data_IF_224170956213
#
_entry.id   IF_224170956213
#
_cell.length_a   1.000
_cell.length_b   1.000
_cell.length_c   1.000
_cell.angle_alpha   90.00
_cell.angle_beta   90.00
_cell.angle_gamma   90.00
#
_symmetry.space_group_name_H-M   'P 1'
#
loop_
_entity.id
_entity.type
_entity.pdbx_description
1 polymer ?
#
# COMPACT_ATOMS: atom_id res chain seq x y z
N UNK A 1 6.53 -39.30 -5.46
CA UNK A 1 5.06 -39.58 -4.84
C UNK A 1 4.67 -38.04 -4.87
N UNK A 2 3.81 -38.07 -5.71
CA UNK A 2 3.15 -36.90 -6.22
C UNK A 2 1.84 -36.57 -5.43
N UNK A 3 1.57 -35.73 -5.22
CA UNK A 3 -0.09 -35.16 -4.87
C UNK A 3 -0.38 -33.95 -5.26
N UNK A 4 -1.03 -34.40 -6.29
CA UNK A 4 -2.09 -33.16 -7.47
C UNK A 4 -3.14 -32.89 -6.47
N UNK A 5 -3.46 -31.45 -5.72
CA UNK A 5 -5.00 -31.55 -5.45
C UNK A 5 -6.33 -30.76 -6.60
N UNK A 6 -6.83 -31.65 -6.58
CA UNK A 6 -8.22 -30.93 -7.13
C UNK A 6 -9.15 -29.91 -7.24
N UNK A 7 -9.22 -29.13 -7.87
CA UNK A 7 -10.33 -27.87 -7.71
C UNK A 7 -11.44 -28.51 -8.63
N UNK A 8 -12.59 -28.92 -7.62
CA UNK A 8 -13.76 -27.99 -8.00
C UNK A 8 -15.20 -28.14 -6.64
N UNK A 9 -16.05 -27.72 -6.51
CA UNK A 9 -17.69 -27.59 -6.25
C UNK A 9 -17.54 -27.05 -4.90
N UNK A 10 -18.21 -26.05 -4.87
CA UNK A 10 -19.11 -25.39 -3.59
C UNK A 10 -19.64 -24.45 -4.69
N UNK A 11 -20.90 -24.85 -5.08
CA UNK A 11 -21.64 -23.59 -5.86
C UNK A 11 -23.09 -23.87 -5.39
N UNK A 12 -23.17 -22.74 -4.78
CA UNK A 12 -25.25 -22.41 -3.81
C UNK A 12 -25.35 -21.31 -3.68
N UNK A 13 -26.10 -20.40 -4.61
CA UNK A 13 -26.09 -18.61 -4.18
C UNK A 13 -27.20 -18.37 -3.43
N UNK A 14 -27.07 -17.17 -2.67
CA UNK A 14 -28.76 -16.39 -2.41
C UNK A 14 -28.00 -15.30 -2.37
N UNK A 15 -28.89 -14.64 -3.62
CA UNK A 15 -28.94 -13.10 -4.08
C UNK A 15 -28.75 -12.00 -3.23
N UNK A 16 -28.31 -11.31 -3.25
CA UNK A 16 -28.17 -9.93 -2.49
C UNK A 16 -27.09 -9.38 -2.61
N UNK A 17 -26.91 -8.85 -3.52
CA UNK A 17 -25.71 -8.12 -4.47
C UNK A 17 -25.79 -7.23 -5.54
N UNK A 18 -26.84 -6.20 -5.48
CA UNK A 18 -27.13 -5.31 -6.41
C UNK A 18 -26.26 -3.19 -5.86
N UNK A 19 -25.29 -3.13 -6.49
CA UNK A 19 -25.30 -1.87 -5.91
C UNK A 19 -24.10 -2.00 -5.16
N UNK A 20 -22.44 -1.71 -5.27
CA UNK A 20 -21.39 -0.79 -5.57
C UNK A 20 -20.61 -1.28 -6.44
N UNK A 21 -19.73 -0.65 -7.66
CA UNK A 21 -19.28 -0.97 -8.77
C UNK A 21 -18.86 0.02 -8.54
N UNK A 22 -17.77 0.59 -8.58
CA UNK A 22 -16.97 1.81 -9.11
C UNK A 22 -16.22 2.57 -7.66
N UNK A 23 -15.24 1.85 -7.57
CA UNK A 23 -14.60 2.94 -7.02
C UNK A 23 -13.04 1.54 -6.34
N UNK A 24 -12.62 1.30 -7.85
CA UNK A 24 -10.88 1.15 -7.43
C UNK A 24 -10.03 2.43 -8.01
N UNK A 25 -9.27 2.49 -7.32
CA UNK A 25 -8.29 3.29 -7.26
C UNK A 25 -7.35 2.81 -8.24
N UNK A 26 -6.92 3.79 -9.09
CA UNK A 26 -5.64 3.43 -10.32
C UNK A 26 -4.45 2.99 -9.53
N UNK A 27 -3.82 2.48 -9.87
CA UNK A 27 -2.04 1.61 -9.62
C UNK A 27 -1.65 3.65 -9.41
N UNK A 28 -0.57 3.60 -8.28
CA UNK A 28 -0.02 4.94 -8.26
C UNK A 28 0.47 5.47 -9.79
N UNK A 29 0.27 6.69 -10.37
CA UNK A 29 1.28 7.00 -11.48
C UNK A 29 2.21 8.64 -10.93
N UNK A 30 3.60 8.08 -11.01
CA UNK A 30 4.74 9.52 -10.98
C UNK A 30 4.23 10.07 -12.20
N UNK A 31 4.14 11.43 -12.40
CA UNK A 31 4.29 12.11 -13.32
C UNK A 31 5.48 11.96 -14.34
N UNK A 32 6.75 12.32 -13.42
CA UNK A 32 8.35 12.05 -13.75
C UNK A 32 8.35 10.99 -14.49
N UNK A 33 8.05 9.82 -14.56
CA UNK A 33 8.13 8.30 -15.65
C UNK A 33 6.48 7.69 -15.54
N UNK A 34 6.25 7.15 -16.34
CA UNK A 34 5.33 6.31 -16.60
C UNK A 34 5.09 5.45 -15.55
N UNK A 35 3.71 4.71 -15.17
CA UNK A 35 3.39 3.82 -14.20
C UNK A 35 4.98 2.66 -14.20
N UNK A 36 5.00 2.11 -12.99
CA UNK A 36 6.07 0.97 -13.18
C UNK A 36 5.18 -0.29 -12.88
N UNK A 37 3.54 0.17 -13.19
CA UNK A 37 2.76 -0.73 -13.66
C UNK A 37 2.82 -1.47 -14.95
N UNK A 38 3.38 -0.63 -15.91
CA UNK A 38 3.34 -1.02 -17.14
C UNK A 38 4.85 -1.79 -17.44
N UNK A 39 5.11 -3.32 -17.97
CA UNK A 39 5.97 -3.57 -17.70
C UNK A 39 7.33 -3.45 -18.99
N UNK A 40 6.48 -2.53 -20.08
CA UNK A 40 7.60 -1.72 -21.09
C UNK A 40 8.58 -0.83 -20.41
N UNK A 41 8.03 0.09 -19.00
CA UNK A 41 9.09 1.22 -18.63
C UNK A 41 10.15 0.30 -17.75
N UNK A 42 9.89 -0.39 -17.08
CA UNK A 42 10.90 -1.21 -16.03
C UNK A 42 11.79 -2.05 -16.89
N UNK A 43 10.97 -2.43 -18.08
CA UNK A 43 12.09 -3.58 -19.14
C UNK A 43 13.05 -2.35 -19.61
N UNK A 44 12.43 -1.23 -20.00
CA UNK A 44 13.42 -0.03 -20.63
C UNK A 44 14.66 0.04 -19.60
N UNK A 45 14.58 0.25 -18.24
CA UNK A 45 15.61 0.51 -17.22
C UNK A 45 16.03 -0.37 -17.02
N UNK A 46 15.97 -1.46 -17.13
CA UNK A 46 16.45 -2.66 -17.18
C UNK A 46 17.63 -2.70 -18.20
N UNK A 47 17.22 -2.45 -19.51
CA UNK A 47 17.42 -2.61 -20.64
C UNK A 47 18.99 -1.40 -20.81
N UNK A 48 18.60 -0.41 -20.05
CA UNK A 48 19.47 0.69 -20.03
C UNK A 48 20.65 0.32 -18.45
N UNK A 49 19.96 -0.14 -17.67
CA UNK A 49 21.00 -0.81 -16.38
C UNK A 49 22.21 -1.26 -16.98
N UNK A 50 21.99 -2.58 -17.61
CA UNK A 50 22.80 -3.69 -18.55
C UNK A 50 23.73 -3.17 -19.61
N UNK A 51 23.22 -2.11 -19.87
CA UNK A 51 24.06 -1.26 -21.36
C UNK A 51 25.41 -0.69 -20.20
N UNK A 52 24.99 0.27 -19.54
CA UNK A 52 26.22 1.10 -18.90
C UNK A 52 26.88 0.77 -17.71
N UNK A 53 26.34 -0.84 -16.96
CA UNK A 53 27.30 -1.01 -15.91
C UNK A 53 27.05 -2.63 -16.16
N UNK A 54 28.26 -3.35 -16.11
CA UNK A 54 28.54 -4.43 -16.45
C UNK A 54 28.11 -5.38 -14.88
N UNK A 55 28.85 -4.41 -13.88
CA UNK A 55 28.42 -5.22 -12.53
C UNK A 55 26.82 -5.64 -12.39
N UNK A 56 26.23 -4.19 -12.17
CA UNK A 56 24.43 -4.16 -12.70
C UNK A 56 23.96 -5.74 -13.29
N UNK A 57 24.98 -5.41 -14.72
CA UNK A 57 24.15 -6.27 -15.47
C UNK A 57 24.36 -7.77 -15.23
N UNK A 58 25.45 -8.07 -14.66
CA UNK A 58 25.54 -9.36 -13.89
C UNK A 58 24.70 -9.94 -12.93
N UNK A 59 24.41 -8.63 -11.98
CA UNK A 59 23.58 -8.86 -10.91
C UNK A 59 22.24 -9.48 -11.92
N UNK A 60 21.34 -8.47 -12.39
CA UNK A 60 20.24 -8.31 -12.75
C UNK A 60 20.14 -9.95 -13.81
N UNK A 61 21.03 -10.55 -14.20
CA UNK A 61 21.09 -11.59 -15.14
C UNK A 61 20.82 -13.21 -14.09
N UNK A 62 21.85 -12.88 -13.58
CA UNK A 62 21.36 -13.79 -11.89
C UNK A 62 20.03 -13.97 -11.05
N UNK A 63 19.45 -12.72 -10.86
CA UNK A 63 18.87 -12.60 -10.13
C UNK A 63 17.35 -13.40 -11.01
N UNK A 64 17.36 -12.72 -12.41
CA UNK A 64 16.39 -13.52 -13.14
C UNK A 64 15.29 -12.21 -13.03
N UNK A 65 14.04 -12.68 -13.67
CA UNK A 65 12.85 -11.58 -13.70
C UNK A 65 12.23 -10.61 -12.46
N UNK A 66 12.09 -9.50 -12.71
CA UNK A 66 11.61 -8.89 -11.38
C UNK A 66 10.05 -8.84 -11.57
N UNK A 67 9.01 -8.35 -10.93
CA UNK A 67 7.93 -8.02 -10.92
C UNK A 67 7.60 -6.78 -9.77
N UNK A 68 6.97 -5.82 -10.34
CA UNK A 68 6.62 -4.81 -9.82
C UNK A 68 4.83 -5.15 -9.19
N UNK A 69 4.43 -4.89 -7.90
CA UNK A 69 3.68 -5.25 -7.43
C UNK A 69 3.53 -3.91 -7.01
N UNK A 70 2.22 -2.88 -7.37
CA UNK A 70 2.03 -1.82 -6.81
C UNK A 70 0.55 -2.31 -6.15
N UNK A 71 0.61 -1.17 -4.73
CA UNK A 71 -0.63 -1.11 -4.05
C UNK A 71 -1.86 -0.54 -5.00
N UNK A 72 -3.03 -0.90 -4.99
CA UNK A 72 -3.99 -0.53 -5.47
C UNK A 72 -5.03 0.84 -5.13
N UNK A 73 -4.29 0.54 -3.35
CA UNK A 73 -4.93 1.67 -2.81
C UNK A 73 -3.94 2.65 -2.17
N UNK A 74 -4.00 3.63 -1.64
CA UNK A 74 -3.05 4.58 -1.24
C UNK A 74 -3.39 4.87 0.09
N UNK A 75 -4.25 4.62 0.65
CA UNK A 75 -4.71 4.82 2.35
C UNK A 75 -4.16 3.34 2.36
N UNK A 76 -4.37 2.56 1.68
CA UNK A 76 -4.12 1.10 2.39
C UNK A 76 -2.27 0.94 2.45
N UNK A 77 -1.72 1.27 1.47
CA UNK A 77 -0.37 1.32 1.30
C UNK A 77 0.17 1.89 2.84
N UNK A 78 0.11 3.36 2.68
CA UNK A 78 0.30 4.03 3.81
C UNK A 78 0.16 3.72 5.33
N UNK A 79 -1.14 3.24 5.29
CA UNK A 79 -1.55 2.64 6.69
C UNK A 79 -0.76 1.37 7.09
N UNK A 80 -0.91 0.27 5.51
CA UNK A 80 0.10 -0.55 5.92
C UNK A 80 1.48 0.01 6.33
N UNK A 81 2.51 0.82 5.83
CA UNK A 81 3.46 1.26 5.83
C UNK A 81 3.80 1.90 7.42
N UNK A 82 3.11 2.43 7.74
CA UNK A 82 2.97 2.86 9.21
C UNK A 82 3.12 1.92 10.00
N UNK A 83 1.84 0.55 10.19
CA UNK A 83 2.14 -0.48 10.67
C UNK A 83 3.42 -1.28 10.49
N UNK A 84 4.14 -1.32 9.45
CA UNK A 84 5.25 -1.94 9.14
C UNK A 84 6.72 -1.54 9.66
N UNK A 85 6.32 0.11 10.42
CA UNK A 85 7.59 0.64 10.72
C UNK A 85 7.98 0.04 12.29
N UNK A 86 9.78 -0.71 11.87
CA UNK A 86 10.25 -0.98 12.99
C UNK A 86 9.70 -2.56 13.54
N UNK A 87 9.55 -3.47 12.97
CA UNK A 87 8.75 -4.18 13.20
C UNK A 87 9.23 -5.96 12.07
N UNK A 88 9.52 -6.35 12.02
CA UNK A 88 9.82 -7.86 11.88
C UNK A 88 8.64 -7.89 10.63
N UNK A 89 9.00 -8.41 9.26
CA UNK A 89 7.77 -8.38 8.49
C UNK A 89 6.59 -9.19 8.98
N UNK A 90 6.81 -10.24 9.91
CA UNK A 90 5.75 -11.64 9.87
C UNK A 90 4.86 -11.16 11.07
N UNK A 91 5.69 -10.12 12.51
CA UNK A 91 4.65 -9.24 13.14
C UNK A 91 3.92 -8.23 12.71
N UNK A 92 4.43 -7.61 11.94
CA UNK A 92 3.79 -6.48 11.29
C UNK A 92 2.47 -7.11 10.53
N UNK A 93 2.76 -8.13 10.17
CA UNK A 93 1.53 -8.96 8.87
C UNK A 93 0.39 -9.81 10.13
N UNK A 94 1.32 -9.94 11.38
CA UNK A 94 -0.07 -10.37 12.34
C UNK A 94 -0.73 -9.20 12.97
N UNK A 95 -0.23 -8.01 13.08
CA UNK A 95 -0.85 -6.92 13.65
C UNK A 95 -1.81 -6.34 12.78
N UNK A 96 -1.61 -6.40 11.51
CA UNK A 96 -2.19 -5.42 10.36
C UNK A 96 -3.63 -6.58 10.08
N UNK A 97 -3.45 -8.12 10.04
CA UNK A 97 -4.06 -8.85 10.03
C UNK A 97 -5.37 -8.74 11.16
N UNK A 98 -5.19 -8.96 12.25
CA UNK A 98 -6.01 -8.57 13.39
C UNK A 98 -6.30 -7.33 13.36
N UNK A 99 -6.11 -6.11 12.93
CA UNK A 99 -6.70 -4.71 12.66
C UNK A 99 -7.48 -4.74 11.58
N UNK A 100 -7.07 -5.46 10.27
CA UNK A 100 -8.55 -5.41 9.65
C UNK A 100 -9.39 -6.47 9.91
N UNK A 101 -8.80 -7.81 11.03
CA UNK A 101 -10.58 -7.98 11.47
C UNK A 101 -11.16 -7.42 12.19
N UNK A 102 -10.91 -6.03 12.92
CA UNK A 102 -11.92 -5.39 13.55
C UNK A 102 -13.32 -5.06 12.50
N UNK A 103 -12.79 -4.88 11.12
CA UNK A 103 -13.81 -4.37 9.89
C UNK A 103 -13.60 -5.10 9.36
N UNK A 104 -13.75 -6.47 9.18
CA UNK A 104 -14.58 -7.62 8.37
C UNK A 104 -13.37 -7.88 7.53
N UNK A 105 -12.06 -7.65 7.72
CA UNK A 105 -11.17 -7.95 6.77
C UNK A 105 -10.33 -6.96 5.49
N UNK A 106 -10.89 -5.60 5.46
CA UNK A 106 -10.51 -4.70 5.36
C UNK A 106 -10.10 -3.63 6.07
N UNK A 107 -8.98 -2.62 5.79
CA UNK A 107 -8.79 -1.24 6.42
C UNK A 107 -10.38 -0.64 7.07
N UNK A 108 -10.60 0.41 8.14
CA UNK A 108 -11.20 0.86 8.30
C UNK A 108 -11.09 2.27 7.18
N UNK A 109 -12.45 2.70 7.17
CA UNK A 109 -12.21 4.24 6.64
C UNK A 109 -11.64 4.98 7.26
N UNK A 110 -11.23 6.74 6.88
CA UNK A 110 -10.57 7.62 7.83
C UNK A 110 -11.36 7.73 8.66
N UNK A 111 -13.10 7.82 8.40
CA UNK A 111 -14.18 7.83 9.27
C UNK A 111 -14.43 6.90 10.46
N UNK A 112 -14.13 5.61 10.07
CA UNK A 112 -14.37 4.01 10.78
C UNK A 112 -13.43 4.45 11.63
N UNK A 113 -12.32 4.84 11.56
CA UNK A 113 -11.30 4.59 12.43
C UNK A 113 -10.98 5.60 13.29
N UNK A 114 -11.57 6.74 12.99
CA UNK A 114 -11.58 8.18 13.54
C UNK A 114 -12.68 8.01 14.95
N UNK A 115 -13.96 7.19 14.50
CA UNK A 115 -14.73 6.36 15.20
C UNK A 115 -14.54 5.68 16.48
N UNK A 116 -13.08 4.95 16.43
CA UNK A 116 -12.62 3.56 17.39
C UNK A 116 -12.20 3.39 18.24
N UNK A 117 -12.61 3.11 19.39
CA UNK A 117 -11.81 3.36 20.37
C UNK A 117 -10.43 2.64 20.79
N UNK A 118 -9.74 3.74 21.27
CA UNK A 118 -8.55 3.82 21.27
C UNK A 118 -7.76 2.23 21.93
N UNK A 119 -8.73 1.90 22.86
CA UNK A 119 -8.73 0.54 23.64
C UNK A 119 -8.43 -0.89 22.38
N UNK A 120 -9.75 -0.22 21.39
CA UNK A 120 -9.70 -1.39 20.62
C UNK A 120 -8.35 -1.79 19.88
N UNK A 121 -7.88 -0.40 19.19
CA UNK A 121 -6.47 -0.45 18.63
C UNK A 121 -5.50 -1.11 19.53
N UNK A 122 -5.54 -0.42 20.67
CA UNK A 122 -4.45 -1.43 21.58
C UNK A 122 -4.75 -2.95 21.17
N UNK A 123 -5.57 -3.31 21.34
CA UNK A 123 -5.99 -5.19 21.76
C UNK A 123 -5.09 -5.55 20.76
N UNK A 124 -5.60 -4.81 19.42
CA UNK A 124 -4.81 -6.05 18.17
C UNK A 124 -3.09 -5.34 17.79
N UNK A 125 -2.68 -5.08 18.62
CA UNK A 125 -1.09 -4.84 19.22
C UNK A 125 -0.65 -3.22 18.18
N UNK A 126 -1.29 -2.21 17.39
CA UNK A 126 -1.33 -1.38 17.74
C UNK A 126 -0.64 -0.17 18.72
N UNK A 127 1.01 0.30 18.29
CA UNK A 127 1.39 1.03 19.47
C UNK A 127 0.77 2.51 19.82
N UNK A 128 0.77 2.85 20.40
CA UNK A 128 0.11 4.67 21.07
C UNK A 128 0.56 5.29 19.30
N UNK A 129 2.42 5.26 18.88
CA UNK A 129 2.95 6.36 17.98
C UNK A 129 1.68 5.73 17.01
N UNK A 130 1.69 4.60 16.82
CA UNK A 130 1.11 4.14 15.49
C UNK A 130 -0.29 4.62 15.37
N UNK A 131 -1.04 4.68 16.20
CA UNK A 131 -2.16 4.97 16.52
C UNK A 131 -2.86 6.17 16.16
N UNK A 132 -1.41 7.36 17.10
CA UNK A 132 -1.45 8.65 17.11
C UNK A 132 -1.44 9.37 15.04
N UNK A 133 -0.26 8.05 14.39
CA UNK A 133 0.15 8.12 12.78
C UNK A 133 -1.44 8.27 12.14
N UNK A 134 -1.77 7.12 12.26
CA UNK A 134 -3.05 6.60 11.19
C UNK A 134 -3.88 7.58 11.81
N UNK A 135 -4.33 8.12 12.97
CA UNK A 135 -5.03 9.25 13.47
C UNK A 135 -4.59 10.43 12.65
N UNK A 136 -3.63 10.75 12.20
CA UNK A 136 -3.03 12.21 11.93
C UNK A 136 -3.42 11.97 10.19
N UNK A 137 -3.08 11.10 9.98
CA UNK A 137 -3.71 10.86 8.60
C UNK A 137 -4.93 11.01 8.41
N UNK A 138 -5.69 10.22 8.96
CA UNK A 138 -7.05 10.19 8.78
C UNK A 138 -7.98 11.43 8.82
N UNK A 139 -7.69 12.28 10.04
CA UNK A 139 -7.86 13.93 10.36
C UNK A 139 -7.53 14.55 8.93
N UNK A 140 -6.40 14.22 8.21
CA UNK A 140 -6.20 15.51 7.10
C UNK A 140 -7.21 15.30 6.07
N UNK A 141 -7.70 13.49 5.83
CA UNK A 141 -8.58 13.52 4.97
C UNK A 141 -9.64 13.95 5.12
N UNK A 142 -10.40 13.48 6.24
CA UNK A 142 -11.36 13.62 6.76
C UNK A 142 -11.75 15.18 6.84
N UNK A 143 -10.63 16.13 6.76
CA UNK A 143 -10.68 18.09 6.71
C UNK A 143 -10.14 18.31 5.70
N UNK A 144 -9.75 17.54 4.47
CA UNK A 144 -9.56 18.15 3.08
C UNK A 144 -7.73 18.64 3.25
N UNK A 145 -7.25 18.43 4.19
CA UNK A 145 -5.63 19.16 4.07
C UNK A 145 -4.55 17.91 3.31
N UNK A 146 -5.50 17.04 2.88
CA UNK A 146 -4.41 15.42 2.44
C UNK A 146 -5.78 15.30 1.19
N UNK A 147 -5.42 15.15 0.37
CA UNK A 147 -6.07 14.15 -0.83
C UNK A 147 -4.84 13.40 -2.33
N UNK A 148 -5.28 11.94 -1.23
CA UNK A 148 -4.40 10.80 -2.26
C UNK A 148 -4.28 10.68 -3.33
N UNK A 149 -5.95 11.07 -3.93
CA UNK A 149 -6.03 11.16 -5.55
C UNK A 149 -5.28 12.16 -6.42
N UNK A 150 -5.25 13.22 -5.44
CA UNK A 150 -4.31 14.04 -6.40
C UNK A 150 -3.02 14.42 -6.39
N UNK A 151 -2.59 13.65 -5.57
CA UNK A 151 -0.96 12.83 -5.83
C UNK A 151 -0.49 12.66 -6.92
N UNK A 152 -1.40 11.73 -7.85
CA UNK A 152 -0.92 11.45 -9.05
C UNK A 152 -0.75 12.76 -9.88
N UNK A 153 -1.33 14.14 -9.75
CA UNK A 153 -1.06 14.94 -10.42
C UNK A 153 -0.10 16.08 -10.20
N UNK A 154 0.68 15.87 -8.87
CA UNK A 154 1.75 16.31 -8.43
C UNK A 154 3.17 16.02 -9.00
N UNK A 155 4.11 16.64 -8.60
CA UNK A 155 5.58 16.77 -8.96
C UNK A 155 5.46 15.57 -7.87
N UNK A 156 7.34 15.15 -8.06
CA UNK A 156 7.50 13.93 -6.72
C UNK A 156 7.92 14.56 -5.49
N UNK A 157 8.29 15.99 -5.64
CA UNK A 157 8.88 17.02 -4.79
C UNK A 157 7.13 17.63 -4.01
N UNK A 158 6.76 18.05 -4.87
CA UNK A 158 5.16 18.29 -4.18
C UNK A 158 4.53 17.01 -3.19
N UNK A 159 4.31 16.29 -4.01
CA UNK A 159 3.79 14.78 -3.44
C UNK A 159 4.56 14.55 -1.72
N UNK A 160 5.84 14.48 -2.68
CA UNK A 160 6.52 14.18 -0.52
C UNK A 160 6.08 14.69 -0.03
N UNK A 161 6.10 16.53 -0.54
CA UNK A 161 5.65 17.69 1.02
C UNK A 161 4.26 17.58 1.72
N UNK A 162 3.57 16.94 0.51
CA UNK A 162 2.34 16.65 1.33
C UNK A 162 2.13 15.71 2.45
N UNK A 163 3.05 14.06 1.91
CA UNK A 163 3.51 13.33 2.60
C UNK A 163 3.74 13.78 3.94
N UNK A 164 5.03 13.87 3.65
CA UNK A 164 5.89 14.58 5.22
C UNK A 164 5.32 15.45 6.13
N UNK A 165 4.44 16.19 5.72
CA UNK A 165 3.51 16.68 6.51
C UNK A 165 2.54 15.54 7.50
N UNK A 166 2.22 14.78 7.01
CA UNK A 166 1.41 13.84 8.04
C UNK A 166 2.76 12.92 8.86
N UNK A 167 2.06 12.97 10.46
CA UNK A 167 2.61 12.75 11.30
C UNK A 167 3.17 11.35 11.06
N UNK A 168 4.69 11.20 11.28
CA UNK A 168 5.24 9.76 11.39
C UNK A 168 5.34 8.81 10.16
N UNK A 169 5.32 9.83 8.80
CA UNK A 169 5.68 9.68 7.14
C UNK A 169 6.32 10.36 7.42
N UNK A 170 7.85 10.51 6.78
CA UNK A 170 8.80 10.84 7.02
C UNK A 170 9.37 10.82 5.73
N UNK A 171 9.95 11.51 4.98
CA UNK A 171 10.83 11.37 3.38
C UNK A 171 11.02 10.33 2.81
N UNK A 172 11.77 9.58 3.75
CA UNK A 172 11.65 7.93 3.31
C UNK A 172 10.46 7.34 2.91
N UNK A 173 9.80 7.38 3.79
CA UNK A 173 8.31 6.77 3.65
C UNK A 173 7.44 7.42 2.47
N UNK A 174 7.57 8.41 2.00
CA UNK A 174 6.81 9.31 1.11
C UNK A 174 7.61 8.50 0.30
N UNK A 175 9.15 8.51 -0.18
CA UNK A 175 9.90 8.03 -1.54
C UNK A 175 9.43 6.72 -1.70
N UNK A 176 9.07 5.76 -0.45
CA UNK A 176 8.58 4.57 -1.21
C UNK A 176 7.40 4.12 -1.10
N UNK A 177 6.56 5.12 -1.13
CA UNK A 177 4.89 5.03 -1.48
C UNK A 177 4.96 6.03 -3.00
N UNK A 178 5.78 6.75 -3.44
CA UNK A 178 5.95 7.31 -4.81
C UNK A 178 6.56 6.42 -5.61
#
# INVERSE_FOLDING_TARGET
MDITISRDKIVGGSALNARRKDAGSAPFRSTSVGSLADPKIWKRGVRYLKRRDSVLARIIGATGPIRFELDDDHYEAIVGSIVFQQLAGSAARAILNRFKGLYGGRLPSPSEYLSTDMDRLRKVGLSPQKISYIRDLAERLMDGRLDLERLEGLSDEEAMRELDAVRGIGRWTAEMFL
#
